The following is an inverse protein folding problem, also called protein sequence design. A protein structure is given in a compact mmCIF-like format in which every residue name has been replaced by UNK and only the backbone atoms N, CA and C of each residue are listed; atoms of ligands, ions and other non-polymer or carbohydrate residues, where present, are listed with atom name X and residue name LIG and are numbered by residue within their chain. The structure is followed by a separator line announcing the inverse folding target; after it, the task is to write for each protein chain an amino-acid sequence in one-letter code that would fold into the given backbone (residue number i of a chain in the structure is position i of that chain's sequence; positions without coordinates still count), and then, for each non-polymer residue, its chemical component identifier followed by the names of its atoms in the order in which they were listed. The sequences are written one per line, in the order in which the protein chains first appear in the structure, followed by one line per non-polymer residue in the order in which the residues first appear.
data_IF_880244169796
#
_entry.id   IF_880244169796
#
_cell.length_a   1.000
_cell.length_b   1.000
_cell.length_c   1.000
_cell.angle_alpha   90.00
_cell.angle_beta   90.00
_cell.angle_gamma   90.00
#
_symmetry.space_group_name_H-M   'P 1'
#
loop_
_entity.id
_entity.type
_entity.pdbx_description
1 polymer ?
#
# COMPACT_ATOMS: atom_id res chain seq x y z
N UNK A 1 -28.70 -2.54 -3.58
CA UNK A 1 -27.84 -2.25 -4.72
C UNK A 1 -27.47 -0.57 -4.28
N UNK A 2 -26.34 -0.23 -4.67
CA UNK A 2 -26.30 0.97 -4.17
C UNK A 2 -25.23 1.79 -3.78
N UNK A 3 -24.80 1.40 -2.28
CA UNK A 3 -24.10 1.56 -0.88
C UNK A 3 -22.29 1.94 -1.74
N UNK A 4 -21.57 1.42 -2.67
CA UNK A 4 -20.73 0.91 -3.43
C UNK A 4 -19.86 2.03 -3.68
N UNK A 5 -20.82 3.13 -4.17
CA UNK A 5 -19.77 4.36 -5.29
C UNK A 5 -20.31 5.65 -3.76
N UNK A 6 -20.70 5.58 -2.67
CA UNK A 6 -20.89 7.36 -1.81
C UNK A 6 -19.52 6.78 -1.24
N UNK A 7 -19.19 5.55 -0.42
CA UNK A 7 -17.90 5.57 0.49
C UNK A 7 -16.25 5.59 -0.55
N UNK A 8 -16.84 5.01 -1.80
CA UNK A 8 -14.74 5.96 -2.58
C UNK A 8 -15.13 6.96 -2.63
N UNK A 9 -16.10 8.16 -2.50
CA UNK A 9 -15.78 9.20 -2.35
C UNK A 9 -15.26 9.78 -0.97
N UNK A 10 -15.25 9.84 -0.06
CA UNK A 10 -14.81 10.15 1.15
C UNK A 10 -13.43 9.88 1.42
N UNK A 11 -13.01 8.56 1.09
CA UNK A 11 -11.16 8.55 1.03
C UNK A 11 -10.76 9.01 0.08
N UNK A 12 -11.67 9.41 -1.46
CA UNK A 12 -11.25 10.08 -2.43
C UNK A 12 -10.91 11.77 -2.14
N UNK A 13 -11.73 12.41 -1.31
CA UNK A 13 -12.05 13.41 -0.84
C UNK A 13 -10.75 13.33 0.04
N UNK A 14 -10.50 13.10 1.08
CA UNK A 14 -9.51 13.43 2.30
C UNK A 14 -7.89 13.42 1.57
N UNK A 15 -7.87 12.61 0.60
CA UNK A 15 -6.54 12.44 -0.22
C UNK A 15 -6.49 13.63 -1.75
N UNK A 16 -7.72 14.32 -1.43
CA UNK A 16 -7.84 15.34 -2.89
C UNK A 16 -7.44 16.66 -2.08
N UNK A 17 -7.88 16.62 -0.76
CA UNK A 17 -7.48 17.49 0.47
C UNK A 17 -6.07 17.62 0.27
N UNK A 18 -4.91 16.31 0.82
CA UNK A 18 -3.83 15.94 0.79
C UNK A 18 -2.86 16.38 -0.61
N UNK A 19 -3.53 16.04 -1.71
CA UNK A 19 -2.24 16.56 -3.09
C UNK A 19 -3.22 17.45 -3.59
N UNK A 20 -2.65 18.17 -3.95
CA UNK A 20 -2.73 19.42 -4.72
C UNK A 20 -3.22 18.53 -6.35
N UNK A 21 -4.43 19.10 -7.41
CA UNK A 21 -4.87 18.11 -8.95
C UNK A 21 -3.25 17.59 -9.67
N UNK A 22 -2.21 18.67 -9.73
CA UNK A 22 -1.30 18.35 -10.41
C UNK A 22 -0.59 17.07 -10.18
N UNK A 23 -0.34 17.59 -8.65
CA UNK A 23 0.30 16.67 -8.01
C UNK A 23 0.40 15.03 -8.43
N UNK A 24 -1.20 15.24 -7.63
CA UNK A 24 -1.86 13.74 -7.91
C UNK A 24 -1.94 13.26 -9.55
N UNK A 25 -2.27 13.88 -10.42
CA UNK A 25 -2.20 13.60 -11.83
C UNK A 25 -0.26 13.37 -12.05
N UNK A 26 0.66 13.95 -11.15
CA UNK A 26 1.90 13.25 -11.41
C UNK A 26 2.17 11.85 -10.89
N UNK A 27 1.76 11.82 -9.43
CA UNK A 27 1.19 10.53 -9.09
C UNK A 27 0.51 9.41 -9.69
N UNK A 28 -0.10 9.52 -10.56
CA UNK A 28 -1.14 8.59 -11.05
C UNK A 28 -0.48 8.09 -12.34
N UNK A 29 0.18 9.29 -13.47
CA UNK A 29 1.21 8.72 -14.31
C UNK A 29 2.15 8.17 -14.01
N UNK A 30 2.93 8.37 -13.18
CA UNK A 30 3.92 7.45 -12.36
C UNK A 30 3.50 5.67 -12.64
N UNK A 31 2.19 5.43 -11.18
CA UNK A 31 1.74 4.44 -11.41
C UNK A 31 0.80 3.74 -12.28
N UNK A 32 0.53 4.60 -13.49
CA UNK A 32 0.15 3.92 -14.46
C UNK A 32 1.00 3.31 -15.39
N UNK A 33 2.63 4.40 -15.62
CA UNK A 33 3.39 4.16 -16.28
C UNK A 33 4.63 2.57 -15.79
N UNK A 34 4.19 2.41 -14.35
CA UNK A 34 4.58 1.36 -13.47
C UNK A 34 3.72 0.21 -13.91
N UNK A 35 2.22 0.39 -13.97
CA UNK A 35 1.66 -1.04 -14.01
C UNK A 35 1.59 -1.18 -16.15
N UNK A 36 1.59 -0.57 -16.49
CA UNK A 36 1.96 -0.59 -17.80
C UNK A 36 4.04 -1.55 -18.42
N UNK A 37 4.40 -2.24 -16.82
CA UNK A 37 5.28 -2.83 -16.86
C UNK A 37 6.77 -2.17 -16.98
N UNK A 38 6.61 -1.06 -16.84
CA UNK A 38 7.81 0.28 -17.21
C UNK A 38 8.56 -0.40 -15.79
N UNK A 39 9.74 -0.21 -15.84
CA UNK A 39 10.71 -0.18 -14.08
C UNK A 39 10.96 1.05 -14.02
N UNK A 40 10.63 1.32 -12.42
CA UNK A 40 10.55 2.79 -12.61
C UNK A 40 11.80 3.34 -11.97
N UNK A 41 13.17 3.28 -12.25
CA UNK A 41 14.56 3.89 -12.35
C UNK A 41 14.50 4.23 -13.88
N UNK A 42 13.57 3.36 -14.88
CA UNK A 42 14.18 3.93 -15.81
C UNK A 42 12.99 4.91 -16.67
N UNK A 43 12.00 5.55 -16.07
CA UNK A 43 11.03 6.43 -16.40
C UNK A 43 12.02 7.68 -16.42
N UNK A 44 11.64 8.39 -17.23
CA UNK A 44 12.15 10.07 -17.53
C UNK A 44 11.19 10.77 -17.10
N UNK A 45 11.19 12.21 -16.75
CA UNK A 45 10.42 13.15 -16.39
C UNK A 45 9.52 13.80 -17.03
N UNK A 46 9.81 13.39 -18.98
CA UNK A 46 9.21 13.99 -19.98
C UNK A 46 8.25 12.70 -19.84
N UNK A 47 8.11 11.57 -19.62
CA UNK A 47 6.96 10.84 -19.82
C UNK A 47 6.28 11.20 -18.91
N UNK A 48 6.91 10.98 -18.25
CA UNK A 48 5.83 10.95 -17.07
C UNK A 48 4.71 12.53 -16.44
N UNK A 49 5.11 13.30 -17.48
CA UNK A 49 4.47 14.67 -17.46
C UNK A 49 3.43 14.88 -18.59
N UNK A 50 4.09 14.48 -19.84
CA UNK A 50 3.22 14.22 -20.90
C UNK A 50 1.92 12.98 -20.73
N UNK A 51 2.33 11.67 -19.85
CA UNK A 51 1.42 11.12 -19.15
C UNK A 51 0.30 11.55 -18.64
N UNK A 52 0.70 13.06 -17.70
CA UNK A 52 0.21 13.19 -16.29
C UNK A 52 -0.70 14.62 -17.31
N UNK A 53 -0.70 14.68 -18.16
CA UNK A 53 -1.20 16.07 -19.14
C UNK A 53 -0.25 17.47 -18.56
N UNK A 54 0.57 17.60 -17.85
CA UNK A 54 1.13 18.47 -17.12
C UNK A 54 2.48 19.16 -18.09
N UNK A 55 2.84 20.57 -18.33
CA UNK A 55 3.73 20.84 -18.63
C UNK A 55 5.48 20.76 -17.80
N UNK A 56 6.82 20.41 -18.30
CA UNK A 56 8.05 20.06 -17.60
C UNK A 56 8.22 20.87 -16.82
N UNK A 57 8.53 22.98 -17.02
CA UNK A 57 7.78 23.20 -16.09
C UNK A 57 7.82 23.61 -14.58
N UNK A 58 6.08 23.25 -15.23
CA UNK A 58 5.18 22.87 -13.88
C UNK A 58 5.63 21.87 -13.01
N UNK A 59 6.38 20.52 -13.37
CA UNK A 59 6.65 19.79 -12.63
C UNK A 59 7.29 20.09 -11.58
N UNK A 60 8.41 20.93 -12.50
CA UNK A 60 9.80 21.24 -11.42
C UNK A 60 9.28 22.57 -10.63
N UNK A 61 8.56 22.67 -10.40
CA UNK A 61 7.28 23.29 -9.24
C UNK A 61 7.08 22.47 -8.17
N UNK A 62 6.83 21.96 -8.32
CA UNK A 62 6.35 20.63 -7.01
C UNK A 62 7.34 19.97 -6.87
N UNK A 63 8.48 19.31 -7.27
CA UNK A 63 9.03 18.32 -7.48
C UNK A 63 10.64 18.49 -7.74
N UNK A 64 11.02 18.45 -6.95
CA UNK A 64 13.45 18.73 -7.12
C UNK A 64 13.51 17.44 -8.15
N UNK A 65 13.54 16.34 -7.55
CA UNK A 65 14.17 15.04 -9.26
C UNK A 65 12.44 14.28 -9.36
N UNK A 66 13.12 13.43 -10.07
CA UNK A 66 12.35 12.03 -10.76
C UNK A 66 11.93 11.53 -9.19
N UNK A 67 13.21 10.78 -8.44
CA UNK A 67 12.96 10.28 -7.16
C UNK A 67 11.76 10.81 -6.30
N UNK A 68 11.66 12.11 -5.94
CA UNK A 68 10.73 12.27 -5.42
C UNK A 68 9.30 12.16 -5.91
N UNK A 69 9.28 12.58 -7.50
CA UNK A 69 7.89 12.15 -7.84
C UNK A 69 7.65 10.45 -7.47
N UNK A 70 8.21 9.53 -7.88
CA UNK A 70 8.06 8.01 -7.48
C UNK A 70 7.93 8.29 -5.96
N UNK A 71 9.17 8.28 -5.27
CA UNK A 71 8.65 8.01 -4.03
C UNK A 71 7.52 8.75 -3.37
N UNK A 72 6.74 9.80 -3.89
CA UNK A 72 5.19 10.81 -3.60
C UNK A 72 4.27 9.77 -4.40
N UNK A 73 4.37 8.79 -5.42
CA UNK A 73 3.44 8.18 -5.48
C UNK A 73 2.94 6.85 -5.25
N UNK A 74 4.60 6.09 -4.86
CA UNK A 74 4.65 4.84 -3.70
C UNK A 74 3.72 5.43 -2.39
N UNK A 75 3.80 6.60 -2.10
CA UNK A 75 3.02 7.03 -0.95
C UNK A 75 1.79 7.10 -0.63
N UNK A 76 1.58 8.02 -1.95
CA UNK A 76 -0.04 8.57 -2.61
C UNK A 76 -0.74 7.46 -2.36
N UNK A 77 -0.13 5.81 -3.12
CA UNK A 77 -0.84 5.00 -3.33
C UNK A 77 -1.30 3.48 -2.05
N UNK A 78 0.09 3.97 -0.93
CA UNK A 78 -0.28 3.24 0.20
C UNK A 78 -1.11 3.91 1.42
N UNK A 79 -1.11 5.85 0.86
CA UNK A 79 -2.30 6.44 1.76
C UNK A 79 -3.69 6.02 1.31
N UNK A 80 -3.67 5.59 0.19
CA UNK A 80 -5.22 5.06 -0.32
C UNK A 80 -5.66 3.63 0.41
N UNK A 81 -4.76 2.79 0.30
CA UNK A 81 -4.87 1.81 1.07
C UNK A 81 -5.28 1.50 2.77
N UNK A 82 -4.15 2.83 3.76
CA UNK A 82 -4.51 3.34 4.94
C UNK A 82 -5.39 3.43 5.07
N UNK A 83 -5.88 4.44 4.31
CA UNK A 83 -7.41 5.47 4.36
C UNK A 83 -8.93 4.49 4.20
N UNK A 84 -8.56 3.22 3.52
CA UNK A 84 -9.39 1.96 3.55
C UNK A 84 -9.76 0.91 4.70
N UNK A 85 -8.84 0.82 5.24
CA UNK A 85 -7.74 0.32 6.70
C UNK A 85 -8.76 1.03 7.87
N UNK A 86 -8.57 2.42 7.55
CA UNK A 86 -8.76 3.28 8.41
C UNK A 86 -10.41 2.99 8.91
N UNK A 87 -10.93 3.15 7.50
CA UNK A 87 -12.66 3.28 7.28
C UNK A 87 -12.73 1.57 7.76
N UNK A 88 -12.54 0.60 7.29
CA UNK A 88 -13.24 -0.71 8.12
C UNK A 88 -13.25 -0.91 9.45
N UNK A 89 -11.87 -0.26 10.52
CA UNK A 89 -11.81 0.16 11.69
C UNK A 89 -12.50 0.83 12.19
N UNK A 90 -13.28 1.86 11.75
CA UNK A 90 -14.22 3.27 12.11
C UNK A 90 -15.96 2.43 12.13
N UNK A 91 -16.18 1.87 10.76
CA UNK A 91 -17.41 0.57 10.34
C UNK A 91 -17.17 -0.66 11.47
N UNK A 92 -16.78 -0.60 12.03
CA UNK A 92 -16.49 -1.95 13.57
C UNK A 92 -16.51 -3.34 12.87
N UNK A 93 -15.37 -2.92 11.79
CA UNK A 93 -15.86 -4.43 11.33
C UNK A 93 -14.64 -5.34 12.03
N UNK A 94 -14.50 -6.52 11.87
CA UNK A 94 -13.67 -7.64 12.86
C UNK A 94 -12.46 -7.47 12.07
N UNK A 95 -11.75 -7.67 13.30
CA UNK A 95 -10.18 -8.21 12.82
C UNK A 95 -10.02 -9.21 11.62
N UNK A 96 -11.07 -10.15 11.37
CA UNK A 96 -10.77 -10.80 10.28
C UNK A 96 -11.30 -10.20 9.08
N UNK A 97 -12.29 -9.52 9.13
CA UNK A 97 -12.29 -8.92 7.73
C UNK A 97 -11.77 -8.24 7.57
N UNK A 98 -11.33 -7.25 8.54
CA UNK A 98 -9.95 -6.02 8.08
C UNK A 98 -8.56 -6.90 7.27
N UNK A 99 -8.63 -8.18 8.15
CA UNK A 99 -7.42 -8.85 7.66
C UNK A 99 -7.68 -9.57 6.20
N UNK A 100 -8.70 -9.93 5.92
CA UNK A 100 -9.62 -10.21 4.46
C UNK A 100 -9.10 -9.29 3.13
N UNK A 101 -9.90 -8.63 3.90
CA UNK A 101 -9.62 -7.16 3.10
C UNK A 101 -8.31 -6.43 2.56
N UNK A 102 -7.65 -6.43 3.89
CA UNK A 102 -6.17 -6.46 2.95
C UNK A 102 -5.67 -7.37 2.15
N UNK A 103 -5.64 -8.88 2.27
CA UNK A 103 -5.32 -9.71 1.25
C UNK A 103 -6.37 -9.32 -0.22
N UNK A 104 -7.22 -8.94 0.02
CA UNK A 104 -8.16 -8.51 -1.25
C UNK A 104 -6.80 -7.42 -2.05
N UNK A 105 -6.16 -6.23 -1.23
CA UNK A 105 -6.11 -5.20 -2.02
C UNK A 105 -4.41 -5.88 -2.32
N UNK A 106 -3.88 -7.06 -1.53
CA UNK A 106 -2.87 -7.79 -2.27
C UNK A 106 -3.02 -8.18 -3.38
N UNK A 107 -4.06 -8.79 -3.58
CA UNK A 107 -4.50 -9.28 -4.86
C UNK A 107 -4.53 -8.54 -6.06
N UNK A 108 -5.32 -7.65 -5.91
CA UNK A 108 -5.73 -6.42 -7.07
C UNK A 108 -4.22 -5.63 -7.01
N UNK A 109 -3.37 -5.70 -6.28
CA UNK A 109 -2.58 -4.91 -6.44
C UNK A 109 -1.27 -5.85 -7.26
N UNK A 110 -1.29 -6.65 -6.66
CA UNK A 110 -0.62 -7.84 -7.68
C UNK A 110 -1.26 -8.14 -9.09
N UNK A 111 -2.64 -8.10 -9.23
CA UNK A 111 -2.80 -8.19 -10.80
C UNK A 111 -2.65 -6.28 -11.35
N UNK A 112 -2.67 -5.41 -10.28
CA UNK A 112 -2.30 -4.36 -11.18
C UNK A 112 -1.21 -4.43 -11.28
N UNK A 113 0.27 -4.26 -10.36
CA UNK A 113 1.83 -4.09 -10.85
C UNK A 113 2.23 -5.31 -10.55
N UNK A 114 1.96 -6.61 -10.69
CA UNK A 114 3.07 -7.64 -10.48
C UNK A 114 3.27 -7.40 -8.67
N UNK A 115 1.85 -6.78 -8.26
CA UNK A 115 2.37 -6.69 -6.77
C UNK A 115 3.15 -6.81 -5.66
N UNK A 116 3.95 -7.76 -5.05
CA UNK A 116 5.12 -7.64 -4.51
C UNK A 116 6.39 -7.45 -5.18
N UNK A 117 6.32 -7.42 -6.43
CA UNK A 117 7.69 -7.07 -7.14
C UNK A 117 7.53 -5.50 -6.94
N UNK A 118 6.37 -4.40 -6.53
CA UNK A 118 6.87 -2.94 -5.84
C UNK A 118 8.01 -2.88 -5.12
N UNK A 119 7.56 -3.54 -3.86
CA UNK A 119 8.73 -3.35 -3.09
C UNK A 119 10.24 -3.95 -3.42
N UNK A 120 9.78 -5.46 -3.56
CA UNK A 120 10.66 -5.78 -4.40
C UNK A 120 11.57 -5.61 -5.35
N UNK A 121 10.90 -4.89 -6.40
CA UNK A 121 11.83 -4.08 -7.36
C UNK A 121 12.05 -2.93 -6.66
N UNK A 122 11.70 -2.16 -5.74
CA UNK A 122 12.19 -1.14 -5.40
C UNK A 122 13.64 -1.35 -4.41
N UNK A 123 13.21 -2.72 -4.11
CA UNK A 123 14.38 -3.06 -3.20
C UNK A 123 15.45 -3.51 -4.04
N UNK A 124 15.08 -4.36 -5.38
CA UNK A 124 16.23 -4.91 -5.83
C UNK A 124 16.65 -3.81 -7.09
N UNK A 125 16.09 -2.73 -7.40
CA UNK A 125 16.08 -1.67 -8.68
C UNK A 125 17.52 -1.35 -8.44
N UNK A 126 18.82 -1.65 -8.94
CA UNK A 126 19.76 -0.67 -9.01
C UNK A 126 20.22 0.68 -9.66
N UNK A 127 18.89 0.89 -10.06
CA UNK A 127 18.86 2.08 -10.73
C UNK A 127 18.65 3.49 -9.77
N UNK A 128 17.98 2.92 -9.26
CA UNK A 128 17.36 4.17 -8.02
C UNK A 128 18.73 4.09 -7.02
N UNK A 129 18.99 5.27 -6.40
CA UNK A 129 20.06 5.41 -5.82
C UNK A 129 19.78 5.05 -4.28
N UNK A 130 20.09 4.46 -3.89
CA UNK A 130 19.32 4.35 -2.19
C UNK A 130 19.23 5.92 -1.88
N UNK A 131 20.01 6.65 -1.92
CA UNK A 131 20.31 7.68 -1.05
C UNK A 131 19.04 9.04 -1.84
N UNK A 132 18.71 8.57 -3.03
CA UNK A 132 18.01 9.81 -3.69
C UNK A 132 16.43 9.15 -3.28
N UNK A 133 15.80 7.68 -2.77
CA UNK A 133 14.89 7.20 -1.90
C UNK A 133 14.90 7.83 -0.64
N UNK A 134 16.18 7.65 0.40
CA UNK A 134 16.19 8.03 1.31
C UNK A 134 15.88 9.29 1.54
N UNK A 135 16.57 10.25 0.98
CA UNK A 135 16.04 11.89 1.08
C UNK A 135 14.72 11.94 0.70
N UNK A 136 14.02 11.13 -0.23
CA UNK A 136 12.30 11.65 -0.36
C UNK A 136 11.63 11.14 0.46
N UNK A 137 12.25 9.87 1.45
CA UNK A 137 11.36 9.19 2.69
C UNK A 137 11.58 10.84 3.52
N UNK A 138 12.91 11.06 4.07
CA UNK A 138 12.90 12.09 4.72
C UNK A 138 12.24 13.42 5.06
N UNK A 139 12.44 13.80 3.89
CA UNK A 139 11.16 15.49 3.45
C UNK A 139 9.89 14.56 3.79
N UNK A 140 9.29 13.14 4.06
CA UNK A 140 7.64 12.91 4.00
C UNK A 140 7.91 12.40 5.16
N UNK A 141 8.32 12.39 6.26
CA UNK A 141 7.94 12.17 8.20
C UNK A 141 6.83 12.30 8.99
N UNK A 142 6.07 13.32 8.10
CA UNK A 142 4.76 14.01 8.80
C UNK A 142 3.89 12.70 8.98
N UNK A 143 3.51 11.95 8.29
CA UNK A 143 2.56 10.57 8.57
C UNK A 143 2.61 9.78 9.63
N UNK A 144 3.22 9.64 10.69
CA UNK A 144 3.32 9.11 11.55
C UNK A 144 2.48 9.27 12.93
N UNK A 145 1.89 9.76 13.19
CA UNK A 145 0.70 10.30 14.21
C UNK A 145 -0.66 9.33 13.88
N UNK A 146 -1.50 9.30 12.77
CA UNK A 146 -2.16 8.93 11.79
C UNK A 146 -2.18 6.98 12.09
N UNK A 147 -0.72 6.92 11.74
CA UNK A 147 -0.58 5.33 11.73
C UNK A 147 -1.04 4.50 12.72
N UNK A 148 -0.29 5.25 13.55
CA UNK A 148 0.28 5.02 15.49
C UNK A 148 -1.13 4.91 16.08
N UNK A 149 -2.09 5.84 15.42
CA UNK A 149 -3.81 6.10 15.94
C UNK A 149 -3.98 4.64 15.48
N UNK A 150 -4.06 4.22 14.27
CA UNK A 150 -4.88 3.15 13.75
C UNK A 150 -4.37 1.85 14.27
N UNK A 151 -3.08 1.89 14.80
CA UNK A 151 -2.44 0.34 15.55
C UNK A 151 -3.24 0.08 16.63
N UNK A 152 -3.47 1.04 17.60
CA UNK A 152 -4.07 1.41 18.43
C UNK A 152 -5.33 0.74 18.14
N UNK A 153 -6.06 1.31 17.55
CA UNK A 153 -7.64 0.67 17.35
C UNK A 153 -7.83 -0.54 16.69
N UNK A 154 -6.67 -1.14 15.93
CA UNK A 154 -6.19 -2.23 15.47
C UNK A 154 -5.86 -3.57 16.38
N UNK A 155 -5.15 -3.07 17.29
CA UNK A 155 -4.85 -3.93 18.55
C UNK A 155 -6.38 -3.88 19.69
N UNK A 156 -6.90 -2.64 19.50
CA UNK A 156 -8.15 -2.81 20.43
C UNK A 156 -8.83 -3.87 19.77
N UNK A 157 -9.47 -4.07 18.63
CA UNK A 157 -10.67 -4.75 18.18
C UNK A 157 -9.87 -6.24 17.90
N UNK A 158 -8.68 -6.47 18.12
CA UNK A 158 -7.83 -7.96 18.43
C UNK A 158 -8.56 -8.16 19.24
N UNK A 159 -8.32 -7.35 20.42
CA UNK A 159 -8.21 -7.65 21.85
C UNK A 159 -9.57 -8.05 22.46
N UNK A 160 -10.77 -6.99 21.71
CA UNK A 160 -11.90 -7.33 22.05
C UNK A 160 -12.96 -8.05 22.26
N UNK A 161 -12.52 -9.30 21.70
CA UNK A 161 -13.49 -10.49 21.43
C UNK A 161 -12.36 -11.56 22.32
N UNK A 162 -11.40 -11.57 22.80
CA UNK A 162 -10.07 -12.60 23.53
C UNK A 162 -9.54 -13.12 22.26
N UNK A 163 -9.47 -12.51 21.01
CA UNK A 163 -9.12 -13.57 20.08
C UNK A 163 -7.66 -13.28 19.54
N UNK A 164 -7.24 -12.49 20.25
CA UNK A 164 -5.54 -11.73 20.30
C UNK A 164 -4.85 -11.63 22.21
N UNK A 165 -3.90 -11.96 22.55
CA UNK A 165 -3.99 -11.90 23.71
C UNK A 165 -2.49 -11.05 23.44
N UNK A 166 -1.49 -10.87 22.21
CA UNK A 166 -0.80 -10.32 22.88
C UNK A 166 -0.94 -8.97 21.97
N UNK A 167 -0.48 -7.63 22.79
CA UNK A 167 -0.45 -6.34 22.88
C UNK A 167 0.97 -5.57 22.32
N UNK A 168 1.67 -6.17 22.26
CA UNK A 168 2.98 -5.63 21.99
C UNK A 168 3.02 -5.10 20.57
N UNK A 169 2.75 -3.80 19.79
CA UNK A 169 3.03 -3.19 18.57
C UNK A 169 3.91 -4.17 17.55
N UNK A 170 4.95 -4.07 17.78
CA UNK A 170 5.76 -4.43 17.00
C UNK A 170 5.60 -6.30 16.91
N UNK A 171 5.50 -7.05 17.90
CA UNK A 171 4.92 -8.46 17.60
C UNK A 171 3.54 -8.61 16.74
N UNK A 172 2.65 -8.04 16.97
CA UNK A 172 1.81 -7.94 16.12
C UNK A 172 1.98 -7.50 15.10
N UNK A 173 2.63 -6.42 14.29
CA UNK A 173 2.73 -6.46 12.92
C UNK A 173 3.68 -6.61 12.43
N UNK A 174 5.06 -7.61 13.09
CA UNK A 174 5.84 -8.36 12.85
C UNK A 174 4.72 -9.97 12.11
N UNK A 175 3.85 -10.28 12.75
CA UNK A 175 2.66 -11.43 12.87
C UNK A 175 1.98 -11.04 11.52
N UNK A 176 1.77 -9.95 11.10
CA UNK A 176 0.45 -9.69 9.99
C UNK A 176 1.80 -9.40 8.78
N UNK A 177 2.65 -8.49 9.28
CA UNK A 177 3.41 -8.51 7.48
C UNK A 177 4.46 -9.62 7.48
N UNK A 178 4.84 -10.38 8.16
CA UNK A 178 5.41 -12.12 7.93
C UNK A 178 4.26 -12.56 7.19
N UNK A 179 2.85 -12.90 7.60
CA UNK A 179 1.92 -13.73 6.63
C UNK A 179 1.41 -12.87 5.32
N UNK A 180 1.63 -12.18 5.42
CA UNK A 180 1.52 -10.86 4.20
C UNK A 180 2.71 -11.17 2.90
N UNK A 181 3.41 -11.08 3.42
CA UNK A 181 4.58 -11.32 2.60
C UNK A 181 4.85 -13.01 2.10
N UNK A 182 4.22 -13.52 3.26
CA UNK A 182 4.17 -15.05 2.62
C UNK A 182 3.17 -15.42 1.48
N UNK A 183 2.01 -14.72 2.09
CA UNK A 183 0.95 -14.64 0.90
C UNK A 183 1.57 -13.92 -0.23
N UNK A 184 1.88 -12.85 -0.41
CA UNK A 184 2.77 -11.91 -1.69
C UNK A 184 3.34 -13.01 -2.33
N UNK A 185 4.66 -13.69 -1.62
CA UNK A 185 4.79 -14.53 -2.42
C UNK A 185 4.29 -15.73 -3.26
N UNK A 186 3.46 -16.43 -2.09
CA UNK A 186 2.42 -17.59 -3.08
C UNK A 186 1.87 -16.96 -3.94
N UNK A 187 1.47 -15.64 -3.93
CA UNK A 187 0.66 -14.63 -5.61
C UNK A 187 1.59 -15.17 -6.96
N UNK A 188 2.80 -14.44 -6.17
CA UNK A 188 4.01 -14.25 -7.41
C UNK A 188 4.56 -15.84 -7.71
N UNK A 189 4.39 -16.93 -7.01
CA UNK A 189 5.03 -18.06 -7.46
C UNK A 189 4.13 -19.05 -7.59
N UNK A 190 2.89 -19.18 -8.22
CA UNK A 190 1.50 -20.03 -8.03
C UNK A 190 1.96 -21.33 -8.60
N UNK A 191 2.72 -21.58 -9.73
CA UNK A 191 3.50 -22.45 -11.04
C UNK A 191 3.79 -23.79 -9.60
N UNK A 192 4.53 -23.21 -8.33
CA UNK A 192 5.29 -23.60 -7.30
C UNK A 192 4.47 -24.09 -6.30
N UNK A 193 3.17 -23.73 -6.23
CA UNK A 193 2.47 -23.80 -5.42
C UNK A 193 0.76 -24.53 -5.82
N UNK A 194 0.86 -25.20 -6.23
CA UNK A 194 -0.63 -25.05 -6.93
C UNK A 194 -0.84 -26.35 -6.16
N UNK A 195 -0.38 -27.20 -4.92
CA UNK A 195 -1.48 -27.79 -4.37
C UNK A 195 -2.68 -27.62 -3.60
N UNK A 196 -1.90 -25.64 -3.27
CA UNK A 196 -2.71 -25.12 -2.40
C UNK A 196 -3.71 -23.98 -3.26
N UNK A 197 -5.16 -24.12 -2.92
CA UNK A 197 -5.92 -22.87 -3.15
C UNK A 197 -6.11 -21.74 -2.76
N UNK A 198 -6.39 -21.04 -3.35
CA UNK A 198 -6.19 -19.08 -2.82
C UNK A 198 -7.01 -19.03 -1.73
N UNK A 199 -8.40 -19.67 -1.59
CA UNK A 199 -8.49 -19.62 -0.38
C UNK A 199 -8.49 -20.11 0.51
N UNK A 200 -7.88 -21.37 0.63
CA UNK A 200 -7.27 -22.31 1.92
C UNK A 200 -5.85 -21.38 2.53
N UNK A 201 -4.88 -20.48 0.78
CA UNK A 201 -4.07 -19.49 1.50
C UNK A 201 -4.30 -18.88 2.42
N UNK A 202 -5.65 -17.88 1.89
CA UNK A 202 -6.25 -16.82 2.66
C UNK A 202 -6.53 -17.34 4.06
N UNK A 203 -7.01 -18.48 3.96
CA UNK A 203 -7.44 -18.58 5.41
C UNK A 203 -6.39 -19.12 6.41
N UNK A 204 -5.21 -19.94 5.61
CA UNK A 204 -3.93 -20.06 6.30
C UNK A 204 -3.22 -19.31 6.63
N UNK A 205 -3.36 -17.56 6.12
CA UNK A 205 -2.87 -16.13 6.51
C UNK A 205 -3.88 -16.25 7.84
N UNK A 206 -4.95 -16.15 8.04
CA UNK A 206 -5.17 -15.23 9.03
C UNK A 206 -5.20 -16.43 10.03
N UNK A 207 -5.06 -17.93 10.19
CA UNK A 207 -5.14 -18.78 11.05
C UNK A 207 -3.69 -18.54 11.66
N UNK A 208 -3.01 -18.36 11.01
CA UNK A 208 -1.51 -18.02 11.26
C UNK A 208 -0.94 -16.87 11.91
N UNK A 209 -1.77 -15.85 11.82
CA UNK A 209 -1.89 -14.63 12.49
C UNK A 209 -2.38 -14.60 13.46
N UNK A 210 -3.38 -15.35 13.85
CA UNK A 210 -4.36 -15.39 15.07
C UNK A 210 -3.18 -16.35 16.35
N UNK A 211 -2.39 -17.80 15.25
CA UNK A 211 -1.56 -18.76 16.23
C UNK A 211 -0.44 -17.68 16.99
N UNK A 212 0.10 -16.69 16.04
CA UNK A 212 1.43 -16.07 16.63
C UNK A 212 0.91 -14.97 17.30
N UNK A 213 -0.40 -14.49 17.68
CA UNK A 213 -0.84 -13.68 18.71
C UNK A 213 -1.56 -13.72 19.97
N UNK A 214 -1.76 -15.39 19.95
CA UNK A 214 -1.92 -16.07 21.08
C UNK A 214 -0.79 -16.61 22.10
#
# INVERSE_FOLDING_TARGET
MGTGNREKDYVLQELEKQYPPKVKAMYEAVLELFASGRELGTLKVSEITAKAGIGKGTAYEYFSTKEEMIVGAIRYEASKHIAIIAELIEKGQSFQEIIFQGLDMLEATTKKYNGFALLEKILSDRTITGKGLLAGLEKQKEGCAFAKSMTVKLLELAADRGLVQERNVYKVWSAILSQFAVYAFFLANREFMMEVDQEEARQSVYKNIIKLLN
#
